data_IF_491289816723
#
_entry.id   IF_491289816723
#
_cell.length_a   1.000
_cell.length_b   1.000
_cell.length_c   1.000
_cell.angle_alpha   90.00
_cell.angle_beta   90.00
_cell.angle_gamma   90.00
#
_symmetry.space_group_name_H-M   'P 1'
#
loop_
_entity.id
_entity.type
_entity.pdbx_description
1 polymer ?
#
# COMPACT_ATOMS: atom_id res chain seq x y z
N UNK A 1 -12.07 19.52 -58.32
CA UNK A 1 -12.27 20.48 -57.01
C UNK A 1 -13.01 19.37 -55.87
N UNK A 2 -12.24 18.78 -55.10
CA UNK A 2 -12.12 19.76 -53.70
C UNK A 2 -13.63 19.38 -52.90
N UNK A 3 -13.56 19.19 -51.40
CA UNK A 3 -12.48 18.58 -50.29
C UNK A 3 -13.89 17.47 -49.46
N UNK A 4 -12.90 16.32 -48.85
CA UNK A 4 -12.37 16.18 -47.34
C UNK A 4 -13.27 16.58 -46.90
N UNK A 5 -13.46 15.97 -46.12
CA UNK A 5 -13.49 15.36 -44.59
C UNK A 5 -13.56 14.21 -44.10
N UNK A 6 -12.54 13.52 -43.76
CA UNK A 6 -12.61 12.34 -42.70
C UNK A 6 -13.05 12.71 -41.84
N UNK A 7 -13.57 11.90 -40.94
CA UNK A 7 -13.43 11.13 -39.39
C UNK A 7 -13.83 9.97 -38.89
N UNK A 8 -12.36 9.97 -38.71
CA UNK A 8 -12.31 8.32 -38.47
C UNK A 8 -12.71 8.30 -36.28
N UNK A 9 -13.82 8.01 -36.07
CA UNK A 9 -13.67 8.25 -34.96
C UNK A 9 -12.99 6.83 -34.14
N UNK A 10 -11.66 7.19 -33.93
CA UNK A 10 -11.19 7.02 -33.18
C UNK A 10 -11.36 6.81 -31.40
N UNK A 11 -12.72 5.94 -31.35
CA UNK A 11 -12.66 5.71 -29.81
C UNK A 11 -11.44 5.16 -29.37
N UNK A 12 -10.69 6.13 -28.62
CA UNK A 12 -9.34 5.71 -27.23
C UNK A 12 -10.71 4.88 -26.71
N UNK A 13 -10.47 3.37 -26.99
CA UNK A 13 -10.83 2.59 -25.43
C UNK A 13 -9.93 2.41 -24.32
N UNK A 14 -10.05 3.10 -23.38
CA UNK A 14 -9.14 3.08 -21.69
C UNK A 14 -8.73 2.15 -21.44
N UNK A 15 -7.19 2.86 -21.21
CA UNK A 15 -6.33 1.73 -20.53
C UNK A 15 -6.71 1.03 -19.41
N UNK A 16 -7.89 0.45 -19.04
CA UNK A 16 -8.52 -0.45 -18.09
C UNK A 16 -7.95 -1.33 -17.45
N UNK A 17 -7.26 -2.46 -18.17
CA UNK A 17 -6.38 -3.36 -18.64
C UNK A 17 -5.38 -3.33 -17.98
N UNK A 18 -4.30 -2.25 -18.37
CA UNK A 18 -2.91 -2.00 -17.47
C UNK A 18 -2.98 -1.71 -16.24
N UNK A 19 -3.82 -0.81 -15.44
CA UNK A 19 -3.85 -0.74 -14.18
C UNK A 19 -4.24 -2.31 -13.06
N UNK A 20 -4.67 -3.24 -14.01
CA UNK A 20 -5.26 -4.36 -12.36
C UNK A 20 -3.90 -4.78 -12.65
N UNK A 21 -3.79 -4.95 -13.25
CA UNK A 21 -1.98 -6.19 -13.59
C UNK A 21 -1.01 -5.74 -12.96
N UNK A 22 -0.56 -4.31 -13.32
CA UNK A 22 0.25 -3.72 -12.33
C UNK A 22 -0.12 -3.38 -10.75
N UNK A 23 -1.30 -3.38 -10.49
CA UNK A 23 -2.29 -3.26 -8.85
C UNK A 23 -1.60 -4.83 -8.48
N UNK A 24 -1.85 -5.44 -9.14
CA UNK A 24 -2.04 -6.92 -8.76
C UNK A 24 -0.50 -7.61 -8.67
N UNK A 25 0.14 -7.01 -9.56
CA UNK A 25 1.44 -6.91 -9.07
C UNK A 25 2.44 -6.38 -8.23
N UNK A 26 1.84 -4.98 -7.85
CA UNK A 26 2.14 -4.56 -6.59
C UNK A 26 1.17 -5.20 -5.35
N UNK A 27 0.72 -5.98 -5.07
CA UNK A 27 0.15 -6.67 -4.05
C UNK A 27 0.88 -7.50 -3.90
N UNK A 28 1.24 -8.19 -4.89
CA UNK A 28 1.86 -9.74 -5.05
C UNK A 28 3.81 -9.44 -4.47
N UNK A 29 3.82 -7.88 -4.43
CA UNK A 29 4.95 -7.67 -3.75
C UNK A 29 5.15 -7.02 -2.28
N UNK A 30 4.37 -6.43 -1.98
CA UNK A 30 3.61 -6.64 -0.68
C UNK A 30 4.21 -7.58 0.36
N UNK A 31 3.84 -8.33 -0.22
CA UNK A 31 4.07 -10.22 1.08
C UNK A 31 5.50 -10.48 0.81
N UNK A 32 6.17 -9.81 0.39
CA UNK A 32 7.63 -9.84 0.32
C UNK A 32 8.57 -9.15 0.88
N UNK A 33 8.13 -8.11 1.57
CA UNK A 33 8.72 -7.17 2.49
C UNK A 33 8.70 -7.90 4.07
N UNK A 34 9.42 -8.73 4.45
CA UNK A 34 9.52 -8.47 5.95
C UNK A 34 9.34 -7.69 7.02
N UNK A 35 9.03 -7.86 7.95
CA UNK A 35 9.35 -6.64 9.12
C UNK A 35 10.51 -6.52 9.27
N UNK A 36 11.42 -7.34 9.22
CA UNK A 36 13.22 -7.29 9.47
C UNK A 36 13.34 -6.23 8.98
N UNK A 37 12.98 -6.52 6.99
CA UNK A 37 13.62 -5.83 6.22
C UNK A 37 13.08 -4.72 5.91
N UNK A 38 11.74 -3.96 6.05
CA UNK A 38 11.37 -2.91 6.91
C UNK A 38 11.79 -2.47 7.76
N UNK A 39 11.97 -2.91 9.09
CA UNK A 39 12.31 -2.04 10.12
C UNK A 39 14.27 -1.51 10.16
N UNK A 40 14.81 -2.74 9.23
CA UNK A 40 16.38 -2.20 9.01
C UNK A 40 16.53 -1.11 7.65
N UNK A 41 15.34 -0.87 6.96
CA UNK A 41 14.96 0.17 5.95
C UNK A 41 15.30 1.35 6.24
N UNK A 42 14.80 2.09 7.29
CA UNK A 42 14.63 3.33 8.17
C UNK A 42 16.32 3.89 7.95
N UNK A 43 17.41 2.87 8.47
CA UNK A 43 18.71 3.27 8.50
C UNK A 43 19.56 3.27 7.32
N UNK A 44 18.97 2.02 6.52
CA UNK A 44 19.63 2.41 4.81
C UNK A 44 19.31 3.61 3.87
N UNK A 45 17.40 3.76 3.98
CA UNK A 45 16.98 4.70 3.18
C UNK A 45 15.26 5.06 3.71
N UNK A 46 15.39 5.95 4.19
CA UNK A 46 14.76 6.51 4.94
C UNK A 46 13.28 7.21 4.38
N UNK A 47 13.69 7.40 2.99
CA UNK A 47 12.66 7.56 2.35
C UNK A 47 11.47 6.50 1.60
N UNK A 48 12.43 5.49 1.41
CA UNK A 48 11.55 4.22 1.03
C UNK A 48 11.04 3.62 2.25
N UNK A 49 11.60 3.14 3.59
CA UNK A 49 11.00 3.21 4.74
C UNK A 49 9.98 4.14 4.96
N UNK A 50 9.70 5.50 4.67
CA UNK A 50 8.27 6.32 4.72
C UNK A 50 7.69 6.03 3.70
N UNK A 51 7.64 5.71 2.67
CA UNK A 51 6.76 5.24 1.65
C UNK A 51 6.04 4.24 1.76
N UNK A 52 6.54 3.56 2.59
CA UNK A 52 5.85 1.88 3.16
C UNK A 52 5.11 1.68 4.20
N UNK A 53 5.88 3.15 4.48
CA UNK A 53 4.50 2.98 5.98
C UNK A 53 3.23 4.01 5.90
N UNK A 54 3.54 4.76 4.78
CA UNK A 54 2.29 5.12 4.18
C UNK A 54 1.66 4.29 3.30
N UNK A 55 1.87 3.56 2.81
CA UNK A 55 1.50 2.20 2.48
C UNK A 55 0.83 1.34 3.37
N UNK A 56 1.45 1.17 4.16
CA UNK A 56 0.87 0.45 5.58
C UNK A 56 -0.86 1.23 6.20
N UNK A 57 -0.55 2.75 6.91
CA UNK A 57 -1.65 3.08 6.83
C UNK A 57 -2.50 3.47 6.25
N UNK A 58 -2.28 3.58 5.13
CA UNK A 58 -3.38 3.28 3.56
C UNK A 58 -4.21 2.12 3.75
N UNK A 59 -3.42 1.24 3.56
CA UNK A 59 -3.84 -0.34 3.61
C UNK A 59 -4.51 -0.49 5.09
N UNK A 60 -4.37 -0.02 5.90
CA UNK A 60 -5.29 -0.29 7.48
C UNK A 60 -6.68 0.80 7.16
N UNK A 61 -6.86 1.84 6.94
CA UNK A 61 -7.65 2.31 6.72
C UNK A 61 -8.63 2.24 5.95
N UNK A 62 -8.12 1.34 4.67
CA UNK A 62 -9.21 1.09 3.47
C UNK A 62 -9.65 0.08 4.27
N UNK A 63 -9.61 -0.71 4.92
CA UNK A 63 -10.16 -2.08 5.77
C UNK A 63 -10.38 -1.96 6.92
N UNK A 64 -10.13 -0.80 7.20
CA UNK A 64 -11.50 -0.21 8.51
C UNK A 64 -11.47 0.91 8.55
N UNK A 65 -11.82 2.02 8.15
CA UNK A 65 -11.86 3.71 8.02
C UNK A 65 -12.48 4.39 9.20
N UNK A 66 -13.84 4.07 9.64
CA UNK A 66 -14.30 4.71 10.87
C UNK A 66 -13.30 4.46 12.26
N UNK A 67 -12.91 3.11 11.68
CA UNK A 67 -12.25 2.97 13.42
C UNK A 67 -10.83 3.35 13.74
N UNK A 68 -10.09 3.34 12.55
CA UNK A 68 -8.90 3.91 12.53
C UNK A 68 -8.92 5.60 12.04
N UNK A 69 -9.79 6.46 11.81
CA UNK A 69 -9.95 7.57 11.64
C UNK A 69 -9.36 8.49 13.13
N UNK A 70 -9.61 7.74 14.63
CA UNK A 70 -9.44 8.50 15.64
C UNK A 70 -7.95 8.34 16.41
N UNK A 71 -7.21 7.39 15.20
CA UNK A 71 -5.48 7.03 15.59
C UNK A 71 -4.68 8.56 14.73
N UNK A 72 -3.73 9.25 14.98
CA UNK A 72 -2.65 9.53 13.76
C UNK A 72 -1.87 8.55 13.04
N UNK A 73 -1.40 8.96 12.14
CA UNK A 73 -0.38 8.23 11.40
C UNK A 73 0.37 7.18 12.22
N UNK A 74 1.10 7.97 12.90
CA UNK A 74 2.59 7.58 13.69
C UNK A 74 1.74 6.51 14.83
N UNK A 75 0.62 6.34 15.67
CA UNK A 75 0.17 5.51 16.34
C UNK A 75 -0.13 3.98 15.71
N UNK A 76 -0.73 4.29 14.42
CA UNK A 76 -1.14 3.63 13.38
C UNK A 76 0.52 2.85 12.97
N UNK A 77 1.08 3.31 12.74
CA UNK A 77 2.73 2.56 12.06
C UNK A 77 3.33 2.47 13.29
N UNK A 78 3.07 2.85 14.93
CA UNK A 78 3.72 2.31 15.89
C UNK A 78 3.00 0.89 16.38
N UNK A 79 1.98 0.63 16.10
CA UNK A 79 1.40 -0.21 16.49
C UNK A 79 1.52 -1.85 15.55
N UNK A 80 2.08 -1.28 14.41
CA UNK A 80 2.52 -2.63 13.38
C UNK A 80 4.18 -2.30 13.33
N UNK A 81 4.95 -1.66 14.39
CA UNK A 81 6.15 -1.62 14.51
C UNK A 81 6.37 -2.85 15.37
N UNK A 82 5.50 -2.61 16.85
CA UNK A 82 5.40 -3.43 17.38
C UNK A 82 5.45 -5.11 17.52
N UNK A 83 4.46 -5.32 16.50
CA UNK A 83 4.37 -6.02 15.81
C UNK A 83 5.70 -7.28 15.34
N UNK A 84 6.43 -6.21 13.95
CA UNK A 84 7.44 -6.30 13.63
C UNK A 84 8.49 -6.72 13.96
N UNK A 85 8.67 -6.05 15.64
CA UNK A 85 9.99 -6.46 16.55
C UNK A 85 9.54 -7.54 17.58
N UNK A 86 8.10 -8.42 17.27
CA UNK A 86 7.98 -9.23 18.02
C UNK A 86 8.17 -10.07 17.02
N UNK A 87 7.83 -9.90 15.68
CA UNK A 87 7.82 -11.26 15.08
C UNK A 87 8.49 -10.57 13.32
N UNK A 88 10.00 -10.79 13.67
CA UNK A 88 10.46 -10.11 12.63
C UNK A 88 10.44 -10.99 11.00
N UNK A 89 10.45 -12.04 11.23
CA UNK A 89 10.30 -12.96 9.97
C UNK A 89 8.80 -12.90 9.35
N UNK A 90 7.91 -12.49 10.26
CA UNK A 90 6.69 -12.03 9.35
C UNK A 90 6.62 -11.28 8.32
N UNK A 91 6.19 -11.29 7.20
CA UNK A 91 5.73 -10.55 6.07
C UNK A 91 5.40 -9.30 6.60
N UNK A 92 5.34 -7.93 6.25
CA UNK A 92 5.14 -6.96 6.53
C UNK A 92 3.11 -6.51 6.53
N UNK A 93 2.74 -7.12 5.63
CA UNK A 93 1.00 -7.45 5.76
C UNK A 93 0.23 -8.41 6.40
N UNK A 94 0.87 -9.29 6.72
CA UNK A 94 0.67 -9.97 8.34
C UNK A 94 0.81 -9.29 9.67
N UNK A 95 2.03 -8.49 9.60
CA UNK A 95 2.29 -7.63 10.80
C UNK A 95 0.92 -6.49 11.04
N UNK A 96 1.14 -5.68 9.85
CA UNK A 96 -0.20 -4.57 9.72
C UNK A 96 -1.55 -5.29 9.66
N UNK A 97 -2.01 -6.60 9.36
CA UNK A 97 -3.00 -7.17 9.71
C UNK A 97 -3.34 -7.10 11.02
N UNK A 98 -2.28 -8.04 12.02
CA UNK A 98 -2.46 -8.48 13.34
C UNK A 98 -2.14 -6.69 14.03
N UNK A 99 -1.89 -5.63 13.69
CA UNK A 99 -1.78 -4.78 14.25
C UNK A 99 -3.25 -4.46 14.56
N UNK A 100 -3.75 -4.05 13.11
CA UNK A 100 -4.88 -3.83 12.53
C UNK A 100 -6.36 -4.49 13.74
N UNK A 101 -6.11 -5.56 13.86
CA UNK A 101 -6.71 -6.66 14.65
C UNK A 101 -6.57 -6.35 17.16
N UNK A 102 -5.37 -5.70 16.66
CA UNK A 102 -5.36 -5.25 18.60
C UNK A 102 -5.42 -3.79 18.99
N UNK A 103 -5.72 -2.78 17.40
CA UNK A 103 -5.80 -1.15 17.66
C UNK A 103 -7.72 -1.82 18.20
N UNK A 104 -7.94 -0.47 19.70
CA UNK A 104 -9.18 -0.73 20.23
C UNK A 104 -10.29 0.02 19.12
N UNK A 105 -11.95 -0.40 19.28
CA UNK A 105 -12.62 0.68 18.51
C UNK A 105 -12.48 2.27 19.48
#
# INVERSE_FOLDING_TARGET
>A
MRLWTVAALWFLTCPVAATSEVLRQGEFLQDYITCEAWMKREAADTEMHGLIGRWVVDAMRQTSPSRLSRYGDGEVLEAVERQCRAQPAKTLTVATFLAGLRLPE
#
